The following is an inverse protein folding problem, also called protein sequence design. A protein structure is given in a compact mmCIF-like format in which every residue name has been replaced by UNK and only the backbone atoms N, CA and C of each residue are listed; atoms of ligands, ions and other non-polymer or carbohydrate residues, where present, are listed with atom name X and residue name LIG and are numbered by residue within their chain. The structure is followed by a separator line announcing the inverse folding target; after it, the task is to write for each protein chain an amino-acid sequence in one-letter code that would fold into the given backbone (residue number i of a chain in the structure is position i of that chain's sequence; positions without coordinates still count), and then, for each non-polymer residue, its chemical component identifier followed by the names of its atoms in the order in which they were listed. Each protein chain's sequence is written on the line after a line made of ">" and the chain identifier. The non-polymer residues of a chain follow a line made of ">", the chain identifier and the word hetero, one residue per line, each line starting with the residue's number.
data_IF_500385583289
#
_entry.id   IF_500385583289
#
_cell.length_a   1.000
_cell.length_b   1.000
_cell.length_c   1.000
_cell.angle_alpha   90.00
_cell.angle_beta   90.00
_cell.angle_gamma   90.00
#
_symmetry.space_group_name_H-M   'P 1'
#
loop_
_entity.id
_entity.type
_entity.pdbx_description
1 polymer ?
#
# COMPACT_ATOMS: atom_id res chain seq x y z
N UNK A 1 -81.16 43.95 10.92
CA UNK A 1 -80.73 44.37 10.12
C UNK A 1 -79.38 44.56 11.06
N UNK A 2 -78.26 44.62 10.48
CA UNK A 2 -77.39 43.49 10.30
C UNK A 2 -76.87 42.84 11.65
N UNK A 3 -76.10 41.70 11.29
CA UNK A 3 -75.51 40.72 10.26
C UNK A 3 -74.83 39.43 10.99
N UNK A 4 -75.65 38.48 9.71
CA UNK A 4 -74.52 37.15 9.41
C UNK A 4 -73.02 37.19 9.49
N UNK A 5 -72.36 36.79 9.18
CA UNK A 5 -72.49 35.08 9.50
C UNK A 5 -71.13 34.40 9.92
N UNK A 6 -70.56 33.07 9.74
CA UNK A 6 -70.22 31.90 9.18
C UNK A 6 -70.29 30.72 10.00
N UNK A 7 -70.32 29.86 9.27
CA UNK A 7 -70.01 28.40 10.17
C UNK A 7 -68.84 27.86 9.90
N UNK A 8 -67.99 26.66 10.14
CA UNK A 8 -68.54 25.15 9.78
C UNK A 8 -67.87 24.67 10.73
N UNK A 9 -68.54 23.78 11.78
CA UNK A 9 -68.38 22.23 11.68
C UNK A 9 -66.87 21.24 11.86
N UNK A 10 -66.86 20.72 13.22
CA UNK A 10 -66.03 19.95 13.53
C UNK A 10 -66.22 17.99 12.75
N UNK A 11 -64.89 17.42 12.48
CA UNK A 11 -65.21 16.10 13.12
C UNK A 11 -64.25 15.91 13.08
N UNK A 12 -64.08 14.56 14.11
CA UNK A 12 -63.12 13.56 15.14
C UNK A 12 -63.03 12.14 14.24
N UNK A 13 -61.44 12.20 14.06
CA UNK A 13 -61.37 10.71 13.74
C UNK A 13 -60.17 10.04 14.38
N UNK A 14 -60.31 8.84 15.07
CA UNK A 14 -59.49 7.52 16.04
C UNK A 14 -59.08 7.10 14.88
N UNK A 15 -57.92 6.16 15.95
CA UNK A 15 -56.81 5.70 14.98
C UNK A 15 -57.38 4.19 15.04
N UNK A 16 -56.78 3.29 14.21
CA UNK A 16 -57.06 1.97 14.16
C UNK A 16 -55.82 1.53 13.72
N UNK A 17 -55.44 0.93 14.43
CA UNK A 17 -54.27 -0.26 14.22
C UNK A 17 -55.24 -1.42 13.86
N UNK A 18 -55.41 -2.39 12.74
CA UNK A 18 -55.62 -4.21 13.12
C UNK A 18 -54.57 -4.68 11.75
N UNK A 19 -54.71 -5.77 12.09
CA UNK A 19 -53.67 -6.92 11.70
C UNK A 19 -54.34 -7.61 10.75
N UNK A 20 -53.80 -8.50 9.66
CA UNK A 20 -54.17 -10.07 8.85
C UNK A 20 -54.25 -9.80 7.37
N UNK A 21 -53.89 -10.91 6.35
CA UNK A 21 -53.01 -11.86 6.30
C UNK A 21 -52.94 -12.22 5.36
N UNK A 22 -51.99 -12.72 4.64
CA UNK A 22 -52.03 -13.64 3.58
C UNK A 22 -51.69 -13.56 2.25
N UNK A 23 -51.00 -14.58 1.34
CA UNK A 23 -51.22 -15.12 0.67
C UNK A 23 -49.78 -15.85 -0.26
N UNK A 24 -49.99 -17.33 -0.18
CA UNK A 24 -48.70 -18.20 -0.71
C UNK A 24 -48.54 -17.64 -2.47
N UNK A 25 -47.50 -17.86 -3.02
CA UNK A 25 -47.49 -17.90 -4.66
C UNK A 25 -46.10 -18.66 -4.92
N UNK A 26 -45.99 -20.03 -5.00
CA UNK A 26 -44.71 -20.88 -5.14
C UNK A 26 -44.89 -20.58 -6.88
N UNK A 27 -43.83 -19.92 -7.34
CA UNK A 27 -43.18 -19.88 -8.80
C UNK A 27 -42.00 -20.49 -8.60
N UNK A 28 -41.81 -22.02 -8.83
CA UNK A 28 -40.42 -22.66 -9.06
C UNK A 28 -40.00 -22.17 -10.65
N UNK A 29 -39.39 -21.30 -10.86
CA UNK A 29 -38.68 -21.37 -12.38
C UNK A 29 -37.49 -21.38 -12.04
N UNK A 30 -37.19 -22.75 -12.10
CA UNK A 30 -35.66 -23.34 -13.09
C UNK A 30 -35.18 -22.55 -13.89
N UNK A 31 -34.62 -21.36 -13.75
CA UNK A 31 -33.61 -20.77 -14.58
C UNK A 31 -32.66 -21.71 -14.16
N UNK A 32 -31.84 -22.75 -14.84
CA UNK A 32 -30.45 -22.93 -15.14
C UNK A 32 -29.63 -22.00 -15.14
N UNK A 33 -29.05 -20.96 -14.18
CA UNK A 33 -28.06 -20.34 -14.31
C UNK A 33 -26.65 -21.27 -15.39
N UNK A 34 -26.92 -21.05 -16.18
CA UNK A 34 -25.01 -21.62 -16.71
C UNK A 34 -24.31 -20.98 -15.88
N UNK A 35 -24.12 -21.27 -14.56
CA UNK A 35 -23.32 -20.88 -14.25
C UNK A 35 -22.08 -22.50 -13.95
N UNK A 36 -21.35 -22.50 -15.20
CA UNK A 36 -19.98 -23.34 -14.89
C UNK A 36 -18.85 -22.51 -15.31
N UNK A 37 -18.59 -22.23 -14.24
CA UNK A 37 -17.11 -21.21 -14.30
C UNK A 37 -16.84 -21.29 -12.68
N UNK A 38 -16.97 -22.29 -11.68
CA UNK A 38 -17.05 -22.65 -10.61
C UNK A 38 -15.48 -22.28 -9.82
N UNK A 39 -15.01 -21.48 -8.69
CA UNK A 39 -14.01 -20.91 -8.57
C UNK A 39 -13.82 -22.00 -7.19
N UNK A 40 -13.10 -23.36 -7.64
CA UNK A 40 -12.81 -24.21 -7.20
C UNK A 40 -11.22 -23.99 -6.54
N UNK A 41 -10.66 -22.88 -5.91
CA UNK A 41 -9.61 -22.36 -5.78
C UNK A 41 -9.67 -21.26 -4.87
N UNK A 42 -10.77 -20.27 -4.75
CA UNK A 42 -11.25 -19.68 -3.61
C UNK A 42 -11.49 -20.12 -2.68
N UNK A 43 -10.92 -19.51 -1.09
CA UNK A 43 -11.34 -20.25 0.55
C UNK A 43 -10.74 -19.44 1.19
N UNK A 44 -11.22 -18.91 2.80
CA UNK A 44 -11.09 -18.27 3.27
C UNK A 44 -9.15 -18.11 4.28
N UNK A 45 -8.75 -16.94 3.71
CA UNK A 45 -7.18 -16.84 4.08
C UNK A 45 -7.35 -16.25 5.75
N UNK A 46 -6.19 -16.81 6.74
CA UNK A 46 -5.91 -15.46 7.24
C UNK A 46 -4.51 -15.93 7.69
N UNK A 47 -3.77 -14.92 8.50
CA UNK A 47 -2.71 -15.70 9.12
C UNK A 47 -2.48 -16.71 10.13
N UNK A 48 -1.88 -17.58 9.67
CA UNK A 48 -1.55 -19.05 10.56
C UNK A 48 -0.48 -18.84 11.69
N UNK A 49 0.21 -18.47 11.30
CA UNK A 49 2.17 -18.05 11.83
C UNK A 49 2.76 -17.29 11.07
N UNK A 50 3.52 -16.44 12.12
CA UNK A 50 4.16 -15.51 11.88
C UNK A 50 5.42 -15.87 12.36
N UNK A 51 7.11 -15.54 12.01
CA UNK A 51 8.18 -15.30 12.65
C UNK A 51 9.23 -14.35 12.25
N UNK A 52 10.06 -13.68 13.29
CA UNK A 52 10.85 -12.94 12.54
C UNK A 52 11.78 -13.29 11.39
N UNK A 53 12.06 -12.63 10.37
CA UNK A 53 13.40 -13.05 9.15
C UNK A 53 15.23 -12.00 9.94
N UNK A 54 15.67 -12.68 10.66
CA UNK A 54 16.78 -11.51 10.87
C UNK A 54 17.43 -11.85 9.85
N UNK A 55 17.84 -12.57 9.20
CA UNK A 55 18.63 -12.74 8.19
C UNK A 55 18.66 -11.31 7.34
N UNK A 56 17.21 -11.52 6.83
CA UNK A 56 17.41 -9.91 5.60
C UNK A 56 17.66 -8.84 6.86
N UNK A 57 16.77 -8.67 8.18
CA UNK A 57 17.13 -7.69 8.85
C UNK A 57 18.56 -7.08 9.58
N UNK A 58 19.65 -8.27 9.34
CA UNK A 58 20.66 -8.10 9.58
C UNK A 58 21.68 -7.77 8.42
N UNK A 59 20.82 -8.30 6.84
CA UNK A 59 21.44 -7.98 5.91
C UNK A 59 21.79 -6.23 5.23
N UNK A 60 20.13 -5.80 6.19
CA UNK A 60 20.40 -4.48 5.61
C UNK A 60 20.94 -2.96 6.73
N UNK A 61 21.21 -4.05 7.62
CA UNK A 61 21.55 -3.43 9.37
C UNK A 61 23.37 -3.39 9.05
N UNK A 62 23.50 -4.51 8.70
CA UNK A 62 25.11 -4.66 8.28
C UNK A 62 25.49 -4.16 6.65
N UNK A 63 24.79 -3.63 5.85
CA UNK A 63 24.82 -2.51 4.32
C UNK A 63 24.86 -1.08 4.95
N UNK A 64 23.95 -0.94 6.07
CA UNK A 64 23.60 0.67 6.27
C UNK A 64 25.16 0.66 7.20
N UNK A 65 25.34 0.01 7.81
CA UNK A 65 26.38 0.53 8.85
C UNK A 65 28.01 0.26 8.04
N UNK A 66 27.99 -0.06 6.77
CA UNK A 66 28.78 -0.05 6.03
C UNK A 66 29.23 1.60 5.78
N UNK A 67 30.52 1.81 6.35
CA UNK A 67 30.87 3.51 6.01
C UNK A 67 31.79 3.37 4.77
N UNK A 68 32.41 2.45 3.76
CA UNK A 68 33.30 2.33 2.68
C UNK A 68 32.66 3.48 1.90
N UNK A 69 31.60 3.85 1.77
CA UNK A 69 30.64 4.53 1.08
C UNK A 69 29.99 5.51 1.39
N UNK A 70 29.63 6.75 1.29
CA UNK A 70 28.60 7.71 1.95
C UNK A 70 27.70 8.08 1.17
N UNK A 71 27.61 7.49 -0.01
CA UNK A 71 26.12 7.67 -0.98
C UNK A 71 25.65 6.38 -0.88
N UNK A 72 25.74 5.15 -0.06
CA UNK A 72 25.01 4.22 0.21
C UNK A 72 23.99 4.33 1.05
N UNK A 73 22.77 3.69 0.88
CA UNK A 73 21.63 3.45 1.71
C UNK A 73 22.18 3.53 3.53
N UNK A 74 21.58 4.26 4.41
CA UNK A 74 21.70 3.60 5.64
C UNK A 74 20.47 3.52 6.41
N UNK A 75 19.72 4.22 6.05
CA UNK A 75 17.87 3.57 6.28
C UNK A 75 16.91 4.48 5.18
N UNK A 76 16.07 3.99 5.48
CA UNK A 76 14.82 4.59 4.86
C UNK A 76 13.12 3.49 4.71
N UNK A 77 12.03 4.21 4.12
CA UNK A 77 10.95 3.67 3.88
C UNK A 77 10.42 3.34 3.20
N UNK A 78 9.09 2.38 2.82
CA UNK A 78 8.12 2.38 1.44
C UNK A 78 8.93 0.39 0.99
N UNK A 79 10.29 0.38 0.97
CA UNK A 79 10.43 -1.04 1.58
C UNK A 79 9.95 -1.91 -0.06
N UNK A 80 10.02 -1.95 -1.07
CA UNK A 80 9.19 -2.79 -2.02
C UNK A 80 10.64 -3.33 -2.90
N UNK A 81 10.06 -4.29 -3.10
CA UNK A 81 10.77 -5.01 -3.87
C UNK A 81 10.51 -5.38 -5.49
N UNK A 82 11.35 -5.92 -6.07
CA UNK A 82 11.20 -6.44 -7.48
C UNK A 82 12.51 -7.52 -8.09
N UNK A 83 11.86 -9.01 -8.16
CA UNK A 83 13.12 -9.40 -8.71
C UNK A 83 13.28 -9.27 -10.42
N UNK A 84 14.55 -9.10 -10.51
CA UNK A 84 15.14 -8.70 -11.52
C UNK A 84 15.24 -10.12 -12.87
N UNK A 85 15.35 -10.66 -13.62
CA UNK A 85 15.95 -11.56 -15.23
C UNK A 85 17.17 -11.90 -14.88
N UNK A 86 18.28 -11.10 -14.73
CA UNK A 86 19.24 -11.77 -14.60
C UNK A 86 20.00 -11.94 -12.63
N UNK A 87 18.48 -12.45 -12.37
CA UNK A 87 19.21 -13.52 -10.63
C UNK A 87 18.87 -11.95 -9.50
N UNK A 88 19.14 -10.48 -10.12
CA UNK A 88 19.32 -9.68 -8.83
C UNK A 88 18.00 -9.31 -8.44
N UNK A 89 17.62 -8.71 -7.07
CA UNK A 89 16.51 -7.98 -6.61
C UNK A 89 16.93 -6.76 -6.15
N UNK A 90 16.39 -5.73 -7.06
CA UNK A 90 16.22 -4.41 -6.34
C UNK A 90 15.48 -4.35 -5.74
N UNK A 91 15.86 -3.58 -4.48
CA UNK A 91 15.04 -2.84 -3.21
C UNK A 91 14.66 -1.10 -3.83
N UNK A 92 13.67 -1.03 -3.74
CA UNK A 92 13.21 0.66 -3.52
C UNK A 92 12.64 1.09 -2.44
N UNK A 93 13.03 2.40 -1.68
CA UNK A 93 13.09 3.03 -0.97
C UNK A 93 12.67 4.44 -1.33
N UNK A 94 11.47 4.65 -0.52
CA UNK A 94 11.31 6.57 -0.49
C UNK A 94 11.81 7.59 0.35
N UNK A 95 11.93 7.81 1.30
CA UNK A 95 12.55 8.43 2.30
C UNK A 95 13.58 8.03 2.83
N UNK A 96 14.81 8.26 2.05
CA UNK A 96 16.26 7.82 2.49
C UNK A 96 17.24 8.11 3.17
N UNK A 97 17.79 7.56 4.36
CA UNK A 97 18.63 8.70 4.60
C UNK A 97 20.21 7.70 3.95
N UNK A 98 21.21 8.52 3.32
CA UNK A 98 22.73 8.31 3.34
C UNK A 98 23.29 9.17 3.96
N UNK A 99 24.90 8.72 3.62
CA UNK A 99 25.88 9.46 4.33
C UNK A 99 26.60 8.61 5.42
N UNK A 100 27.58 8.85 6.33
CA UNK A 100 28.26 7.75 7.50
C UNK A 100 27.65 7.24 8.29
N UNK A 101 27.61 6.48 9.12
CA UNK A 101 27.05 5.83 10.01
C UNK A 101 28.05 5.74 10.90
N UNK A 102 28.26 5.98 12.35
CA UNK A 102 29.58 5.87 13.41
C UNK A 102 29.18 4.69 14.04
N UNK A 103 29.95 3.48 14.22
CA UNK A 103 29.40 2.11 15.10
C UNK A 103 29.60 2.42 16.78
N UNK A 104 29.11 1.88 17.57
CA UNK A 104 29.23 2.25 19.11
C UNK A 104 30.37 1.45 19.47
N UNK A 105 30.88 2.50 20.57
CA UNK A 105 29.99 3.47 21.08
C UNK A 105 29.86 4.55 20.32
N UNK A 106 28.71 5.31 19.40
CA UNK A 106 28.79 6.60 18.92
C UNK A 106 29.33 7.82 19.77
N UNK A 107 29.61 8.94 18.84
CA UNK A 107 30.16 9.78 19.23
C UNK A 107 29.54 10.75 20.76
N UNK A 108 28.09 10.51 20.67
CA UNK A 108 27.41 10.69 21.62
C UNK A 108 27.57 10.18 23.56
N UNK A 109 28.46 8.83 22.93
CA UNK A 109 28.47 7.73 24.21
C UNK A 109 27.71 6.19 24.25
N UNK A 110 26.24 6.29 23.15
CA UNK A 110 25.65 5.51 23.10
C UNK A 110 25.59 4.09 22.61
N UNK A 111 24.86 3.12 22.93
CA UNK A 111 25.76 1.55 22.70
C UNK A 111 24.52 1.40 20.83
N UNK A 112 24.34 2.31 20.36
CA UNK A 112 23.45 2.07 19.15
C UNK A 112 24.30 2.86 18.09
N UNK A 113 24.10 2.50 16.90
CA UNK A 113 24.89 3.44 15.31
C UNK A 113 23.94 4.00 15.11
N UNK A 114 24.81 5.01 14.61
CA UNK A 114 24.42 6.70 14.40
C UNK A 114 24.89 7.29 13.57
N UNK A 115 24.05 8.19 13.24
CA UNK A 115 24.32 9.07 11.81
C UNK A 115 24.27 10.80 12.38
N UNK A 116 25.02 11.28 11.35
CA UNK A 116 25.53 13.20 11.90
C UNK A 116 23.41 13.70 12.07
N UNK A 117 23.54 14.27 12.55
CA UNK A 117 21.94 15.36 11.85
C UNK A 117 22.00 16.13 10.66
N UNK A 118 23.21 16.75 10.35
CA UNK A 118 23.23 16.59 8.96
C UNK A 118 23.14 16.10 7.36
N UNK A 119 23.36 14.36 7.81
CA UNK A 119 23.36 13.55 7.08
C UNK A 119 22.20 13.46 5.84
N UNK A 120 22.31 13.22 4.71
CA UNK A 120 21.49 13.49 3.05
C UNK A 120 20.46 13.02 3.73
N UNK A 121 19.38 13.47 3.45
CA UNK A 121 17.57 12.48 3.39
C UNK A 121 17.05 12.77 1.61
N UNK A 122 17.48 11.91 0.87
CA UNK A 122 16.89 11.77 -0.60
C UNK A 122 15.40 11.33 -0.09
N UNK A 123 14.92 11.43 -1.09
CA UNK A 123 12.97 11.52 -1.61
C UNK A 123 12.74 9.77 -1.92
N UNK A 124 13.93 9.41 -2.95
CA UNK A 124 13.69 8.23 -3.20
C UNK A 124 15.32 7.78 -3.26
N UNK A 125 15.31 6.00 -3.27
CA UNK A 125 16.58 5.28 -3.65
C UNK A 125 16.47 3.98 -3.83
N UNK A 126 17.22 3.45 -4.46
CA UNK A 126 17.44 1.63 -5.06
C UNK A 126 18.67 1.07 -4.68
N UNK A 127 18.32 0.09 -4.06
CA UNK A 127 19.72 -0.82 -3.76
C UNK A 127 19.32 -2.19 -4.36
N UNK A 128 20.72 -2.84 -4.93
CA UNK A 128 21.00 -3.46 -5.56
C UNK A 128 21.12 -4.88 -4.42
N UNK A 129 20.84 -6.30 -4.55
CA UNK A 129 20.77 -7.21 -4.08
C UNK A 129 20.98 -8.27 -4.60
N UNK A 130 21.78 -9.36 -4.15
CA UNK A 130 22.41 -10.47 -4.76
C UNK A 130 22.37 -11.89 -4.24
N UNK A 131 22.17 -12.99 -3.97
CA UNK A 131 22.07 -13.78 -3.06
C UNK A 131 21.95 -13.87 -1.38
N UNK A 132 21.25 -12.74 -1.69
CA UNK A 132 20.48 -12.31 -0.12
C UNK A 132 21.30 -11.29 0.43
N UNK A 133 22.34 -10.71 -0.24
CA UNK A 133 23.19 -9.70 -0.03
C UNK A 133 22.85 -8.26 -0.53
N UNK A 134 22.92 -7.06 -0.07
CA UNK A 134 23.12 -5.92 -0.50
C UNK A 134 23.97 -5.34 -1.07
N UNK A 135 24.70 -5.24 -2.21
CA UNK A 135 25.81 -5.22 -2.60
C UNK A 135 26.10 -3.36 -2.84
N UNK A 136 24.67 -2.61 -3.29
CA UNK A 136 25.41 -1.55 -4.05
C UNK A 136 24.08 -0.54 -4.30
N UNK A 137 24.42 0.58 -3.41
CA UNK A 137 23.09 1.76 -3.84
C UNK A 137 23.29 2.72 -5.35
N UNK A 138 22.05 2.22 -5.94
CA UNK A 138 22.17 3.37 -7.24
C UNK A 138 22.27 4.90 -7.09
N UNK A 139 23.15 5.70 -8.17
CA UNK A 139 22.71 6.80 -7.88
C UNK A 139 21.82 7.41 -7.49
N UNK A 140 21.29 8.35 -6.38
CA UNK A 140 20.02 8.62 -5.34
C UNK A 140 20.40 10.19 -5.27
N UNK A 141 19.02 11.08 -5.73
CA UNK A 141 17.27 10.60 -5.92
C UNK A 141 17.71 9.69 -7.07
N UNK A 142 17.12 8.51 -7.12
CA UNK A 142 17.06 7.45 -8.57
C UNK A 142 15.88 8.25 -9.33
N UNK A 143 14.98 8.95 -9.08
CA UNK A 143 14.10 9.23 -9.59
C UNK A 143 13.96 11.20 -9.42
N UNK A 144 14.10 11.76 -9.86
CA UNK A 144 14.40 13.49 -9.89
C UNK A 144 13.13 13.88 -9.57
N UNK A 145 13.17 14.75 -8.23
CA UNK A 145 11.84 15.59 -8.14
C UNK A 145 11.36 16.24 -9.03
N UNK A 146 9.82 15.70 -9.20
CA UNK A 146 8.89 16.59 -10.32
C UNK A 146 8.92 18.32 -10.44
N UNK A 147 8.89 18.74 -9.64
CA UNK A 147 8.96 19.90 -9.21
C UNK A 147 9.49 21.10 -7.61
N UNK A 148 9.67 21.77 -7.35
CA UNK A 148 9.92 22.48 -6.31
C UNK A 148 8.97 22.41 -5.75
N UNK A 149 9.33 21.63 -4.64
CA UNK A 149 8.38 21.56 -2.90
C UNK A 149 7.47 19.95 -3.33
N UNK A 150 7.73 19.62 -4.41
CA UNK A 150 7.25 18.08 -4.76
C UNK A 150 7.91 16.89 -5.02
N UNK A 151 7.81 16.25 -4.89
CA UNK A 151 9.21 14.78 -4.41
C UNK A 151 8.04 13.14 -5.32
N UNK A 152 8.63 12.13 -5.45
CA UNK A 152 8.55 10.85 -5.79
C UNK A 152 9.10 9.76 -5.03
N UNK A 153 7.86 9.21 -4.72
CA UNK A 153 8.40 7.77 -3.93
C UNK A 153 7.47 6.83 -4.39
N UNK A 154 8.83 5.76 -4.73
CA UNK A 154 8.70 4.49 -5.44
C UNK A 154 7.57 3.52 -4.27
N UNK A 155 6.49 2.81 -4.86
CA UNK A 155 5.45 2.27 -4.38
C UNK A 155 5.28 0.53 -4.79
N UNK A 156 5.89 0.27 -5.99
CA UNK A 156 5.70 -0.71 -6.36
C UNK A 156 6.74 -0.68 -7.64
N UNK A 157 7.09 -1.88 -8.15
CA UNK A 157 7.58 -2.46 -9.48
C UNK A 157 7.52 -3.92 -10.13
N UNK A 158 7.66 -3.72 -11.46
CA UNK A 158 7.15 -4.82 -12.14
C UNK A 158 8.21 -4.73 -13.19
N UNK A 159 8.52 -6.01 -13.94
CA UNK A 159 9.52 -6.45 -15.31
C UNK A 159 7.88 -7.11 -16.05
N UNK A 160 7.91 -6.41 -16.81
CA UNK A 160 6.95 -6.14 -18.15
C UNK A 160 7.63 -6.02 -19.21
N UNK A 161 6.99 -6.93 -20.59
CA UNK A 161 7.30 -6.52 -21.95
C UNK A 161 7.12 -4.90 -22.21
N UNK A 162 8.16 -4.17 -22.75
CA UNK A 162 7.71 -2.50 -22.86
C UNK A 162 6.41 -2.35 -23.43
N UNK A 163 5.95 -2.70 -24.59
CA UNK A 163 4.82 -2.99 -24.73
C UNK A 163 3.96 -4.67 -24.82
N UNK A 164 2.46 -4.23 -24.89
CA UNK A 164 1.79 -5.57 -25.66
C UNK A 164 2.29 -6.69 -26.27
N UNK A 165 2.80 -7.79 -25.98
CA UNK A 165 3.41 -8.81 -27.03
C UNK A 165 4.51 -8.10 -27.54
N UNK A 166 5.38 -7.29 -27.11
CA UNK A 166 6.74 -6.83 -27.37
C UNK A 166 7.67 -7.99 -26.41
N UNK A 167 8.72 -8.37 -27.13
CA UNK A 167 9.91 -8.98 -26.51
C UNK A 167 10.71 -8.26 -25.56
N UNK A 168 11.36 -7.38 -26.22
CA UNK A 168 12.16 -6.84 -25.06
C UNK A 168 11.39 -6.34 -23.76
N UNK A 169 11.93 -6.78 -22.53
CA UNK A 169 11.96 -6.00 -21.02
C UNK A 169 12.11 -5.06 -20.53
N UNK A 170 10.98 -4.06 -19.80
CA UNK A 170 11.64 -2.92 -19.28
C UNK A 170 11.24 -3.49 -17.53
N UNK A 171 12.21 -2.36 -16.86
CA UNK A 171 11.47 -2.29 -15.60
C UNK A 171 10.38 -1.05 -15.34
N UNK A 172 9.26 -1.17 -14.76
CA UNK A 172 8.02 -0.05 -14.45
C UNK A 172 8.51 -0.06 -12.86
N UNK A 173 8.34 1.32 -12.38
CA UNK A 173 8.47 1.63 -10.95
C UNK A 173 7.50 2.38 -11.33
N UNK A 174 6.51 2.07 -9.96
CA UNK A 174 4.70 3.14 -9.61
C UNK A 174 5.84 3.86 -8.88
N UNK A 175 5.15 5.37 -9.11
CA UNK A 175 5.67 6.32 -8.27
C UNK A 175 4.13 7.35 -7.73
N UNK A 176 4.19 7.50 -6.52
CA UNK A 176 3.34 8.49 -5.93
C UNK A 176 3.76 10.17 -5.67
N UNK A 177 3.48 10.38 -6.51
CA UNK A 177 3.45 12.29 -6.41
C UNK A 177 2.99 12.54 -5.30
N UNK A 178 3.90 13.52 -4.48
CA UNK A 178 3.28 14.32 -3.32
C UNK A 178 4.26 15.68 -3.55
N UNK A 179 3.22 16.97 -2.63
CA UNK A 179 3.67 18.40 -2.88
C UNK A 179 3.81 18.61 -1.40
N UNK A 180 4.11 19.34 -0.84
CA UNK A 180 4.23 20.18 0.62
C UNK A 180 2.83 20.26 0.79
N UNK A 181 2.17 20.43 1.57
CA UNK A 181 0.55 20.60 2.24
C UNK A 181 0.97 20.71 3.89
N UNK A 182 -0.48 21.70 4.29
CA UNK A 182 -0.66 21.89 5.43
C UNK A 182 -1.15 20.87 6.61
N UNK A 183 -0.72 20.82 7.46
CA UNK A 183 -1.89 19.53 8.79
C UNK A 183 -3.05 19.85 7.75
N UNK A 184 -4.04 19.12 8.09
CA UNK A 184 -3.51 17.38 8.59
C UNK A 184 -2.55 16.54 7.59
N UNK A 185 -2.57 17.29 6.80
CA UNK A 185 -1.23 16.50 5.20
C UNK A 185 -0.37 16.24 5.59
N UNK A 186 0.57 15.32 6.64
CA UNK A 186 1.24 15.10 7.09
C UNK A 186 2.76 14.58 6.42
N UNK A 187 2.01 13.40 5.44
CA UNK A 187 2.78 13.20 4.33
C UNK A 187 2.86 13.85 2.93
N UNK A 188 2.27 15.31 2.82
CA UNK A 188 1.75 16.22 1.70
C UNK A 188 0.78 15.84 1.01
N UNK A 189 0.49 16.48 0.06
CA UNK A 189 -0.89 16.10 -0.49
C UNK A 189 -0.74 15.22 -2.11
N UNK A 190 -1.90 14.29 -2.08
CA UNK A 190 -1.54 13.27 -3.19
C UNK A 190 -1.68 13.96 -3.94
N UNK A 191 -0.62 14.23 -5.42
CA UNK A 191 -1.27 15.06 -6.82
C UNK A 191 -0.78 13.66 -7.72
N UNK A 192 -0.50 12.48 -7.79
CA UNK A 192 -0.33 12.01 -8.88
C UNK A 192 0.21 10.58 -9.04
N UNK A 193 -0.30 9.86 -9.79
CA UNK A 193 0.03 8.00 -10.02
C UNK A 193 1.14 8.25 -11.07
N UNK A 194 2.34 8.19 -11.50
CA UNK A 194 3.41 7.94 -12.20
C UNK A 194 3.79 6.80 -12.45
N UNK A 195 4.45 6.44 -13.34
CA UNK A 195 5.17 5.25 -14.11
C UNK A 195 6.43 5.84 -14.62
N UNK A 196 7.24 5.39 -13.69
CA UNK A 196 8.83 5.15 -14.33
C UNK A 196 9.38 3.45 -15.02
N UNK A 197 10.17 4.11 -16.38
CA UNK A 197 10.47 3.42 -17.15
C UNK A 197 12.52 3.10 -16.88
N UNK A 198 12.83 1.96 -16.86
CA UNK A 198 13.82 2.07 -16.56
C UNK A 198 14.62 0.64 -17.56
N UNK A 199 15.27 0.80 -18.17
CA UNK A 199 16.22 -0.09 -19.33
C UNK A 199 17.00 -1.45 -18.23
N UNK A 200 16.89 -2.75 -18.88
CA UNK A 200 17.20 -3.64 -18.08
C UNK A 200 18.41 -4.17 -19.28
N UNK A 201 20.01 -4.68 -18.41
CA UNK A 201 20.16 -4.68 -17.03
C UNK A 201 20.29 -3.63 -16.24
N UNK A 202 20.90 -2.62 -17.03
CA UNK A 202 21.38 -1.58 -16.77
C UNK A 202 20.67 -0.52 -15.34
N UNK A 203 19.59 -0.54 -15.53
CA UNK A 203 18.60 0.51 -14.51
C UNK A 203 18.68 1.56 -14.83
N UNK A 204 18.78 1.90 -16.03
CA UNK A 204 19.33 3.75 -16.45
C UNK A 204 17.58 4.08 -16.49
N UNK A 205 17.45 4.59 -16.08
CA UNK A 205 16.20 5.75 -15.95
C UNK A 205 15.96 5.98 -17.29
N UNK A 206 14.84 5.66 -18.46
CA UNK A 206 14.48 6.47 -19.15
C UNK A 206 13.53 7.45 -19.53
N UNK A 207 11.98 6.86 -19.06
CA UNK A 207 10.95 8.13 -19.22
C UNK A 207 10.49 7.63 -17.68
N UNK A 208 9.91 8.70 -17.61
CA UNK A 208 8.08 9.07 -16.16
C UNK A 208 6.88 9.61 -16.94
N UNK A 209 6.38 8.78 -16.93
CA UNK A 209 4.65 8.74 -17.87
C UNK A 209 3.82 9.17 -15.92
N UNK A 210 2.72 10.44 -16.07
CA UNK A 210 1.71 9.99 -15.70
C UNK A 210 0.52 9.53 -16.12
N UNK A 211 0.34 8.61 -15.38
CA UNK A 211 -1.14 7.78 -15.55
C UNK A 211 -2.59 7.98 -14.88
N UNK A 212 -2.31 9.00 -13.58
CA UNK A 212 -3.30 9.14 -13.42
C UNK A 212 -3.12 11.03 -12.40
N UNK A 213 -3.57 11.95 -12.44
CA UNK A 213 -3.80 13.10 -12.08
C UNK A 213 -4.33 13.62 -11.57
N UNK A 214 -4.47 13.71 -10.02
CA UNK A 214 -5.35 13.74 -8.81
C UNK A 214 -5.44 15.47 -8.95
N UNK A 215 -4.28 16.22 -9.07
CA UNK A 215 -4.85 17.64 -9.09
C UNK A 215 -5.69 18.10 -9.41
N UNK A 216 -6.77 18.13 -10.12
CA UNK A 216 -8.02 18.59 -10.34
C UNK A 216 -8.81 18.40 -9.54
N UNK A 217 -9.18 17.08 -8.34
CA UNK A 217 -9.53 16.68 -7.53
C UNK A 217 -8.89 17.78 -6.21
N UNK A 218 -10.35 18.42 -6.53
CA UNK A 218 -10.25 19.53 -5.13
C UNK A 218 -10.39 19.01 -3.30
N UNK A 219 -11.36 18.07 -3.24
CA UNK A 219 -11.12 17.61 -2.05
C UNK A 219 -9.82 16.46 -1.89
N UNK A 220 -8.74 16.93 -0.95
CA UNK A 220 -7.79 16.19 -0.93
C UNK A 220 -7.85 14.44 -0.09
N UNK A 221 -8.89 14.32 0.79
CA UNK A 221 -9.72 12.94 1.46
C UNK A 221 -10.16 12.31 0.27
N UNK A 222 -10.23 12.91 -1.30
CA UNK A 222 -10.71 12.18 -2.23
C UNK A 222 -9.97 11.44 -3.03
N UNK A 223 -8.44 12.00 -3.17
CA UNK A 223 -7.78 11.81 -4.25
C UNK A 223 -6.90 10.37 -3.88
N UNK A 224 -6.79 9.59 -4.54
CA UNK A 224 -6.50 7.93 -4.85
C UNK A 224 -5.22 7.84 -5.20
N UNK A 225 -4.25 7.51 -4.47
CA UNK A 225 -2.72 7.19 -5.73
C UNK A 225 -2.58 5.88 -5.46
N UNK A 226 -2.57 5.24 -6.75
CA UNK A 226 -2.75 3.80 -7.21
C UNK A 226 -1.01 3.50 -7.15
N UNK A 227 -0.50 1.73 -6.57
CA UNK A 227 0.50 1.17 -6.99
C UNK A 227 1.18 1.08 -5.54
N UNK A 228 0.76 0.83 -4.16
CA UNK A 228 1.13 0.44 -3.50
C UNK A 228 1.23 -1.23 -3.58
N UNK A 229 -0.12 -1.88 -4.20
CA UNK A 229 0.54 -3.53 -4.79
C UNK A 229 0.22 -3.45 -6.10
N UNK A 230 0.82 -4.34 -6.51
CA UNK A 230 0.72 -4.97 -7.91
C UNK A 230 0.66 -6.49 -8.36
N UNK A 231 -1.19 -7.15 -8.58
CA UNK A 231 -0.98 -8.65 -8.60
C UNK A 231 -1.62 -8.98 -10.10
N UNK A 232 -0.79 -9.86 -10.71
CA UNK A 232 -0.70 -10.20 -11.82
C UNK A 232 -1.85 -11.17 -12.31
N UNK A 233 -3.14 -11.74 -13.03
CA UNK A 233 -4.50 -12.50 -13.47
C UNK A 233 -4.97 -12.21 -14.22
N UNK A 234 -4.83 -13.23 -14.99
CA UNK A 234 -5.80 -13.31 -16.42
C UNK A 234 -4.96 -12.56 -17.37
N UNK A 235 -4.34 -12.16 -17.89
CA UNK A 235 -3.68 -11.35 -18.29
C UNK A 235 -3.60 -9.27 -18.22
N UNK A 236 -4.26 -9.66 -16.79
CA UNK A 236 -4.20 -8.31 -16.30
C UNK A 236 -2.89 -7.71 -15.46
N UNK A 237 -2.53 -6.51 -15.09
CA UNK A 237 -2.26 -6.31 -13.78
C UNK A 237 -2.93 -5.41 -13.22
N UNK A 238 -3.47 -6.24 -11.53
CA UNK A 238 -4.47 -5.43 -11.04
C UNK A 238 -3.45 -4.13 -9.91
N UNK A 239 -3.82 -2.83 -10.08
CA UNK A 239 -2.72 -2.04 -9.32
C UNK A 239 -3.58 -1.73 -8.08
N UNK A 240 -3.49 -1.78 -7.09
CA UNK A 240 -4.43 -1.62 -5.29
C UNK A 240 -3.44 0.07 -5.30
N UNK A 241 -4.53 0.73 -4.77
CA UNK A 241 -4.15 2.23 -4.24
C UNK A 241 -4.93 2.40 -3.00
N UNK A 242 -5.02 3.54 -2.50
CA UNK A 242 -5.54 3.83 -1.26
C UNK A 242 -5.67 5.16 -1.40
N UNK A 243 -6.50 5.87 -0.10
CA UNK A 243 -6.67 7.52 -0.73
C UNK A 243 -5.93 8.01 0.84
N UNK A 244 -5.58 9.23 1.47
CA UNK A 244 -5.40 9.49 2.18
C UNK A 244 -5.72 9.86 4.16
N UNK A 245 -7.38 9.05 3.73
CA UNK A 245 -8.40 9.50 4.60
C UNK A 245 -8.68 10.73 4.65
N UNK A 246 -9.20 11.16 6.14
CA UNK A 246 -9.09 12.67 6.77
C UNK A 246 -8.68 12.13 8.21
N UNK A 247 -6.86 12.58 8.38
CA UNK A 247 -6.53 11.94 9.21
C UNK A 247 -6.83 11.84 10.87
N UNK A 248 -7.84 12.76 11.05
CA UNK A 248 -8.52 13.41 12.31
C UNK A 248 -9.89 13.04 12.72
N UNK A 249 -10.35 12.15 11.38
CA UNK A 249 -12.05 12.32 11.35
C UNK A 249 -11.91 10.78 10.66
N UNK A 250 -11.50 10.04 10.16
CA UNK A 250 -11.61 8.50 9.84
C UNK A 250 -10.36 8.03 10.25
N UNK A 251 -9.81 6.80 11.11
CA UNK A 251 -8.52 6.18 11.49
C UNK A 251 -8.44 5.24 10.51
N UNK A 252 -8.70 5.16 9.64
CA UNK A 252 -8.12 4.56 7.90
C UNK A 252 -8.61 4.87 7.48
N UNK A 253 -8.20 4.58 5.99
CA UNK A 253 -8.14 5.27 5.09
C UNK A 253 -9.54 3.78 3.82
N UNK A 254 -9.60 4.21 2.69
CA UNK A 254 -10.36 2.96 1.80
C UNK A 254 -9.22 2.38 0.97
N UNK A 255 -9.01 1.37 0.59
CA UNK A 255 -8.57 0.69 -0.53
C UNK A 255 -9.39 0.86 -2.10
N UNK A 256 -8.24 1.08 -2.90
CA UNK A 256 -8.91 0.96 -4.15
C UNK A 256 -8.57 0.33 -5.44
N UNK A 257 -8.88 -0.46 -6.54
CA UNK A 257 -7.99 -1.28 -7.60
C UNK A 257 -8.25 -0.45 -9.40
N UNK A 258 -7.48 -0.60 -9.42
CA UNK A 258 -7.72 -0.13 -11.12
C UNK A 258 -6.91 -1.57 -12.20
N UNK A 259 -6.82 -1.73 -13.30
CA UNK A 259 -6.13 -2.80 -14.00
C UNK A 259 -5.52 -1.99 -15.45
N UNK A 260 -4.83 -2.91 -15.63
CA UNK A 260 -4.25 -2.70 -16.92
C UNK A 260 -3.77 -3.86 -17.51
N UNK A 261 -3.70 -3.93 -18.65
CA UNK A 261 -3.32 -5.58 -19.86
C UNK A 261 -1.75 -5.40 -19.60
N UNK A 262 -1.23 -6.74 -19.09
CA UNK A 262 0.28 -6.52 -19.21
C UNK A 262 1.00 -5.77 -19.77
N UNK A 263 2.27 -5.41 -19.61
CA UNK A 263 2.62 -4.43 -20.41
C UNK A 263 2.49 -2.70 -21.01
N UNK A 264 1.30 -2.95 -20.11
CA UNK A 264 0.74 -1.68 -20.44
C UNK A 264 0.46 -0.88 -19.66
N UNK A 265 1.45 -0.81 -18.14
CA UNK A 265 1.99 0.08 -16.83
C UNK A 265 2.08 1.18 -16.96
N UNK A 266 2.86 1.97 -18.37
CA UNK A 266 3.07 2.83 -18.45
C UNK A 266 2.53 3.78 -19.49
N UNK A 267 1.25 2.90 -20.43
CA UNK A 267 -0.23 3.79 -21.03
C UNK A 267 -1.09 4.09 -20.25
N UNK A 268 -0.98 5.13 -19.90
CA UNK A 268 -2.53 6.19 -19.30
C UNK A 268 -3.50 5.85 -19.59
N UNK A 269 -3.72 5.77 -21.37
CA UNK A 269 -5.33 5.03 -21.89
C UNK A 269 -5.45 3.90 -21.57
N UNK A 270 -4.69 2.67 -21.21
CA UNK A 270 -5.02 1.29 -20.48
C UNK A 270 -5.85 1.25 -19.58
N UNK A 271 -5.73 1.77 -19.02
CA UNK A 271 -5.77 1.95 -17.43
C UNK A 271 -7.51 1.78 -17.13
N UNK A 272 -8.09 1.01 -16.14
CA UNK A 272 -9.43 0.79 -15.76
C UNK A 272 -9.74 0.89 -14.74
N UNK A 273 -10.68 1.03 -13.73
CA UNK A 273 -10.67 1.85 -12.83
C UNK A 273 -11.98 1.43 -12.38
N UNK A 274 -12.15 0.49 -11.44
CA UNK A 274 -13.00 -0.05 -10.54
C UNK A 274 -13.92 0.88 -10.18
N UNK A 275 -15.48 0.81 -10.43
CA UNK A 275 -16.27 2.07 -10.51
C UNK A 275 -17.11 1.85 -9.35
N UNK A 276 -17.43 0.69 -8.94
CA UNK A 276 -18.36 -0.13 -7.58
C UNK A 276 -19.33 -1.01 -8.34
N UNK A 277 -19.24 -1.00 -9.96
CA UNK A 277 -20.51 -2.24 -10.64
C UNK A 277 -19.64 -2.57 -11.96
N UNK A 278 -18.17 -1.75 -12.26
CA UNK A 278 -17.46 -2.33 -13.49
C UNK A 278 -16.25 -1.81 -13.65
N UNK A 279 -15.48 -2.27 -14.49
CA UNK A 279 -14.71 -1.47 -14.57
C UNK A 279 -14.43 -0.26 -16.08
N UNK A 280 -13.97 0.48 -16.23
CA UNK A 280 -14.29 1.85 -17.07
C UNK A 280 -13.01 2.69 -16.89
N UNK A 281 -12.68 2.88 -18.13
CA UNK A 281 -11.65 4.05 -18.55
C UNK A 281 -11.77 5.10 -17.73
N UNK A 282 -11.17 6.58 -16.99
CA UNK A 282 -11.31 7.48 -16.55
C UNK A 282 -12.77 7.92 -15.74
N UNK A 283 -13.01 6.41 -14.86
CA UNK A 283 -14.08 6.60 -13.85
C UNK A 283 -13.38 6.97 -12.79
N UNK A 284 -14.32 7.77 -11.45
CA UNK A 284 -14.13 7.86 -10.41
C UNK A 284 -13.73 6.44 -9.44
N UNK A 285 -12.72 6.03 -8.82
CA UNK A 285 -12.71 4.54 -8.64
C UNK A 285 -13.30 4.69 -6.89
N UNK A 286 -14.22 3.62 -7.04
CA UNK A 286 -14.85 3.36 -5.55
C UNK A 286 -14.01 2.53 -4.98
N UNK A 287 -14.50 2.62 -3.24
CA UNK A 287 -13.91 1.68 -2.25
C UNK A 287 -14.50 0.24 -2.73
N UNK A 288 -13.24 -0.39 -2.54
CA UNK A 288 -13.30 -2.22 -2.17
C UNK A 288 -13.29 -2.68 -0.94
N UNK A 289 -12.53 -1.99 -0.12
CA UNK A 289 -12.19 -2.13 1.29
C UNK A 289 -12.22 -0.89 2.02
N UNK A 290 -13.35 -1.02 2.73
CA UNK A 290 -12.78 0.03 3.81
C UNK A 290 -14.58 0.86 4.59
N UNK A 291 -14.75 0.78 5.80
CA UNK A 291 -15.88 1.54 6.10
C UNK A 291 -15.44 2.93 6.61
N UNK A 292 -14.62 3.30 6.68
CA UNK A 292 -13.73 4.74 7.16
C UNK A 292 -13.56 4.68 9.07
N UNK A 293 -14.26 3.57 10.01
CA UNK A 293 -14.45 2.90 11.11
C UNK A 293 -13.46 1.90 11.49
N UNK A 294 -14.18 0.37 11.45
CA UNK A 294 -13.72 -0.68 11.82
C UNK A 294 -12.87 -1.43 10.69
N UNK A 295 -13.45 -1.48 9.51
CA UNK A 295 -12.28 -1.73 8.71
C UNK A 295 -11.93 -0.73 7.80
N UNK A 296 -10.54 -1.41 6.98
CA UNK A 296 -9.67 -0.27 6.23
C UNK A 296 -8.32 -0.32 5.98
N UNK A 297 -7.93 0.24 5.08
CA UNK A 297 -6.23 0.58 4.72
C UNK A 297 -5.57 1.36 5.86
N UNK A 298 -3.94 1.01 6.00
CA UNK A 298 -2.74 2.49 6.42
C UNK A 298 -3.22 2.91 4.89
N UNK A 299 -2.11 4.06 4.98
CA UNK A 299 -1.85 4.82 3.51
C UNK A 299 -0.68 3.90 2.74
N UNK A 300 -0.14 3.02 3.29
CA UNK A 300 0.44 1.87 2.53
C UNK A 300 0.11 0.04 2.94
N UNK A 301 -0.19 -0.49 1.94
CA UNK A 301 -0.66 -1.89 2.19
C UNK A 301 -0.02 -2.90 1.26
N UNK A 302 -0.29 -4.22 1.15
CA UNK A 302 0.24 -5.11 0.73
C UNK A 302 -0.91 -6.01 -0.02
N UNK A 303 -0.85 -6.60 -1.46
CA UNK A 303 -1.87 -7.72 -1.84
C UNK A 303 -1.11 -8.42 -2.70
N UNK A 304 -1.23 -9.95 -2.04
CA UNK A 304 -0.79 -11.40 -2.52
C UNK A 304 -1.45 -12.00 -2.84
N UNK A 305 -1.35 -13.58 -3.37
CA UNK A 305 -2.01 -14.58 -3.82
C UNK A 305 -1.71 -15.33 -3.07
N UNK A 306 -2.74 -16.17 -2.58
CA UNK A 306 -2.11 -17.82 -1.92
C UNK A 306 -3.37 -18.55 -2.62
N UNK A 307 -3.03 -19.13 -3.92
CA UNK A 307 -3.88 -20.56 -4.86
C UNK A 307 -4.63 -19.26 -4.98
N UNK A 308 -5.95 -19.40 -5.15
CA UNK A 308 -6.97 -18.46 -6.05
C UNK A 308 -7.71 -17.42 -5.11
N UNK A 309 -7.07 -17.46 -3.97
CA UNK A 309 -7.63 -16.24 -2.81
C UNK A 309 -6.70 -15.17 -3.07
N UNK A 310 -7.15 -14.00 -2.95
CA UNK A 310 -6.34 -12.43 -2.68
C UNK A 310 -6.51 -12.20 -1.23
N UNK A 311 -5.26 -11.88 -0.82
CA UNK A 311 -4.95 -11.19 0.51
C UNK A 311 -3.93 -10.20 0.81
N UNK A 312 -4.81 -9.09 1.16
CA UNK A 312 -4.27 -7.85 1.70
C UNK A 312 -4.10 -7.91 3.24
N UNK A 313 -2.61 -7.51 3.39
CA UNK A 313 -1.94 -7.05 4.35
C UNK A 313 -1.93 -5.42 4.96
N UNK A 314 -2.34 -5.24 6.01
CA UNK A 314 -2.25 -4.01 6.36
C UNK A 314 -1.87 -3.36 7.76
N UNK A 315 -1.65 -2.34 8.30
CA UNK A 315 -1.91 -1.99 9.52
C UNK A 315 -3.56 -1.98 10.08
N UNK A 316 -3.74 -2.48 11.11
CA UNK A 316 -5.19 -2.41 11.50
C UNK A 316 -5.59 -0.99 11.78
N UNK A 317 -7.04 -0.86 11.65
CA UNK A 317 -7.57 0.41 12.07
C UNK A 317 -7.53 0.77 13.40
N UNK A 318 -7.32 2.00 13.57
CA UNK A 318 -6.94 2.96 14.81
C UNK A 318 -6.25 2.21 15.42
N UNK A 319 -6.30 2.42 17.03
CA UNK A 319 -4.78 2.87 17.77
C UNK A 319 -3.74 1.44 17.75
N UNK A 320 -4.67 0.54 17.39
CA UNK A 320 -3.86 -1.07 17.13
C UNK A 320 -2.91 -1.13 15.74
N UNK A 321 -3.37 0.05 14.73
CA UNK A 321 -2.59 0.16 13.88
C UNK A 321 -0.61 0.86 13.89
N UNK A 322 -1.13 0.96 15.41
CA UNK A 322 0.74 1.76 15.38
C UNK A 322 1.43 0.31 15.51
N UNK A 323 1.00 -0.98 15.69
CA UNK A 323 1.72 -1.64 15.73
C UNK A 323 1.62 -3.29 15.27
N UNK A 324 0.21 -3.44 14.65
CA UNK A 324 -0.23 -4.44 14.37
C UNK A 324 -0.46 -4.61 13.05
N UNK A 325 -0.20 -5.82 12.29
CA UNK A 325 -1.23 -5.74 10.97
C UNK A 325 -1.98 -6.93 11.07
N UNK A 326 -2.81 -6.53 10.27
CA UNK A 326 -3.93 -7.27 10.05
C UNK A 326 -4.12 -7.63 8.43
N UNK A 327 -5.14 -8.59 8.39
CA UNK A 327 -5.72 -9.49 7.24
C UNK A 327 -6.43 -9.45 6.03
N UNK A 328 -6.89 -9.06 5.40
CA UNK A 328 -8.42 -9.43 4.76
C UNK A 328 -8.13 -10.55 3.39
N UNK A 329 -9.28 -10.78 3.05
CA UNK A 329 -9.04 -11.53 1.78
C UNK A 329 -10.50 -11.71 1.08
N UNK A 330 -10.09 -11.86 -0.37
CA UNK A 330 -11.17 -11.55 -1.32
C UNK A 330 -11.11 -12.77 -2.56
N UNK A 331 -11.91 -13.16 -3.15
CA UNK A 331 -11.97 -13.86 -4.51
C UNK A 331 -11.78 -13.49 -5.61
N UNK A 332 -11.66 -12.57 -5.73
CA UNK A 332 -11.94 -10.93 -6.86
C UNK A 332 -11.03 -9.65 -6.04
N UNK A 333 -10.30 -9.12 -7.05
CA UNK A 333 -9.24 -8.36 -6.66
C UNK A 333 -10.17 -7.21 -6.41
N UNK A 334 -11.63 -6.77 -7.00
CA UNK A 334 -12.85 -6.12 -6.76
C UNK A 334 -13.62 -6.67 -5.81
N UNK A 335 -13.46 -7.45 -4.77
CA UNK A 335 -13.91 -7.88 -3.79
C UNK A 335 -15.12 -9.02 -4.27
N UNK A 336 -16.18 -9.27 -3.50
CA UNK A 336 -16.13 -8.77 -1.86
C UNK A 336 -14.82 -8.85 -0.93
N UNK A 337 -14.59 -7.85 -0.47
CA UNK A 337 -13.55 -8.20 0.80
C UNK A 337 -13.83 -8.62 2.02
N UNK A 338 -13.22 -9.47 2.68
CA UNK A 338 -13.49 -10.37 3.50
C UNK A 338 -12.54 -10.43 4.95
N UNK A 339 -12.83 -9.59 6.17
CA UNK A 339 -11.92 -9.43 7.35
C UNK A 339 -12.48 -8.23 8.79
N UNK A 340 -11.42 -8.14 8.91
CA UNK A 340 -10.17 -8.07 9.17
C UNK A 340 -10.03 -9.76 9.57
N UNK A 341 -9.29 -10.52 9.14
CA UNK A 341 -9.06 -12.04 9.09
C UNK A 341 -7.80 -12.43 9.64
N UNK A 342 -7.98 -12.28 11.28
CA UNK A 342 -6.23 -12.48 11.72
C UNK A 342 -5.48 -11.59 11.31
N UNK A 343 -4.25 -11.44 12.26
CA UNK A 343 -2.98 -10.24 12.05
C UNK A 343 -1.64 -10.90 13.27
N UNK A 344 -1.04 -9.95 13.22
CA UNK A 344 0.11 -10.49 14.22
C UNK A 344 0.62 -8.84 14.58
N UNK A 345 1.49 -8.87 15.52
CA UNK A 345 2.40 -7.42 16.00
C UNK A 345 3.65 -7.70 16.25
N UNK A 346 4.47 -7.68 15.23
CA UNK A 346 6.03 -7.49 15.24
C UNK A 346 6.72 -6.95 16.24
N UNK A 347 7.69 -7.53 16.47
CA UNK A 347 9.06 -6.69 17.82
C UNK A 347 8.96 -5.37 17.10
N UNK A 348 9.08 -4.56 18.05
CA UNK A 348 9.86 -3.39 17.54
C UNK A 348 11.32 -3.08 18.53
N UNK A 349 11.68 -2.03 17.58
CA UNK A 349 13.14 -2.18 18.02
C UNK A 349 13.50 -1.21 19.71
N UNK A 350 12.53 -0.66 20.04
CA UNK A 350 12.35 0.26 20.93
C UNK A 350 10.97 0.83 21.69
N UNK A 351 10.65 1.39 22.59
CA UNK A 351 9.21 1.83 23.36
C UNK A 351 9.79 3.19 22.79
N UNK A 352 8.23 3.69 22.17
CA UNK A 352 8.06 5.09 21.59
C UNK A 352 8.14 4.95 19.80
N UNK A 353 8.34 3.71 19.63
CA UNK A 353 8.43 3.45 17.99
C UNK A 353 6.69 2.86 17.17
N UNK A 354 6.62 2.99 15.92
CA UNK A 354 5.58 2.16 15.50
C UNK A 354 6.15 1.69 14.53
N UNK A 355 5.27 0.18 13.80
CA UNK A 355 5.72 -0.15 12.49
C UNK A 355 4.84 0.52 11.61
N UNK A 356 5.06 0.49 10.44
CA UNK A 356 3.73 0.98 9.66
C UNK A 356 4.16 0.25 7.88
N UNK A 357 3.49 0.81 7.18
CA UNK A 357 3.67 -0.11 5.36
C UNK A 357 4.03 -1.52 5.29
N UNK A 358 3.78 -2.35 5.70
CA UNK A 358 3.58 -4.11 5.94
C UNK A 358 3.38 -4.11 4.24
N UNK A 359 4.63 -4.80 3.38
CA UNK A 359 5.24 -5.20 2.15
C UNK A 359 6.04 -6.37 2.17
N UNK A 360 4.75 -7.10 0.82
CA UNK A 360 5.02 -8.14 0.68
C UNK A 360 6.43 -8.63 -0.10
N UNK A 361 7.53 -9.44 -0.38
CA UNK A 361 8.35 -9.73 -0.96
C UNK A 361 8.11 -11.04 -1.60
N UNK A 362 7.63 -11.23 -3.11
CA UNK A 362 7.33 -12.59 -3.63
C UNK A 362 8.38 -13.15 -3.73
N UNK A 363 9.24 -12.12 -4.67
CA UNK A 363 10.58 -12.64 -4.76
C UNK A 363 11.47 -13.70 -3.98
N UNK A 364 11.31 -13.49 -2.24
CA UNK A 364 12.18 -13.76 -1.60
C UNK A 364 10.92 -14.57 -0.70
N UNK A 365 9.60 -15.36 -1.09
CA UNK A 365 8.93 -16.03 -0.06
C UNK A 365 9.26 -17.32 -0.96
N UNK A 366 9.21 -18.43 -0.06
CA UNK A 366 9.37 -19.62 -0.35
C UNK A 366 8.83 -20.82 0.60
N UNK A 367 8.63 -21.96 0.27
CA UNK A 367 8.10 -23.18 0.99
C UNK A 367 6.42 -22.88 1.62
N UNK A 368 5.45 -21.80 1.37
CA UNK A 368 4.25 -21.14 1.57
C UNK A 368 4.53 -20.31 2.23
N UNK A 369 5.63 -19.75 2.66
CA UNK A 369 6.01 -18.60 3.73
C UNK A 369 5.82 -17.68 2.43
N UNK A 370 5.26 -16.13 3.07
CA UNK A 370 5.39 -14.91 2.58
C UNK A 370 6.69 -13.94 3.55
N UNK A 371 7.76 -13.47 3.04
CA UNK A 371 8.62 -13.01 3.36
C UNK A 371 7.81 -11.31 3.37
N UNK A 372 7.87 -10.52 4.22
CA UNK A 372 7.10 -9.31 4.76
C UNK A 372 7.85 -8.66 5.47
N UNK A 373 7.86 -7.13 4.57
CA UNK A 373 9.26 -6.26 5.55
C UNK A 373 8.13 -5.35 6.75
N UNK A 374 8.01 -4.61 7.62
CA UNK A 374 7.35 -3.40 7.58
C UNK A 374 8.68 -2.14 8.38
N UNK A 375 8.04 -1.09 7.80
CA UNK A 375 8.97 0.27 7.94
C UNK A 375 8.78 0.47 9.56
N UNK A 376 9.97 1.29 10.19
CA UNK A 376 9.57 1.35 11.89
C UNK A 376 10.19 3.19 12.00
N UNK A 377 9.22 3.63 12.53
CA UNK A 377 9.19 5.34 12.90
C UNK A 377 8.89 5.55 14.01
N UNK A 378 9.89 6.55 14.75
CA UNK A 378 9.64 7.13 15.76
C UNK A 378 8.00 8.31 15.86
N UNK A 379 7.15 7.70 17.38
CA UNK A 379 5.68 8.29 17.63
C UNK A 379 5.71 9.63 17.63
N UNK A 380 6.63 10.06 18.69
CA UNK A 380 6.85 11.73 19.20
C UNK A 380 7.42 12.43 18.06
N UNK A 381 6.83 13.35 16.98
CA UNK A 381 6.86 13.96 15.72
C UNK A 381 7.80 15.20 16.35
N UNK A 382 8.01 15.70 17.60
CA UNK A 382 9.12 16.57 18.01
C UNK A 382 10.47 15.61 18.23
N UNK A 383 11.48 16.48 17.15
CA UNK A 383 12.51 15.88 17.14
C UNK A 383 12.41 14.62 16.85
N UNK A 384 11.85 14.23 16.30
CA UNK A 384 11.75 12.24 15.11
C UNK A 384 13.59 12.60 14.32
N UNK A 385 13.28 13.78 13.61
CA UNK A 385 14.63 13.38 12.74
C UNK A 385 16.44 13.75 13.40
N UNK A 386 16.19 14.09 14.64
CA UNK A 386 17.13 13.77 15.73
C UNK A 386 17.55 12.68 16.52
N UNK A 387 16.47 11.83 17.23
CA UNK A 387 15.72 10.74 17.38
C UNK A 387 16.46 9.57 16.07
N UNK A 388 15.88 9.80 15.04
CA UNK A 388 16.25 9.01 13.74
C UNK A 388 17.55 8.59 13.66
N UNK A 389 18.39 10.20 13.56
CA UNK A 389 19.96 10.62 13.07
C UNK A 389 20.69 9.33 14.32
N UNK A 390 20.06 9.76 15.84
CA UNK A 390 20.87 9.53 16.62
C UNK A 390 20.68 7.76 17.21
N UNK A 391 19.86 6.99 16.27
CA UNK A 391 19.86 5.45 16.33
C UNK A 391 19.06 5.51 15.20
N UNK A 392 20.23 4.73 14.54
CA UNK A 392 19.69 4.42 12.64
C UNK A 392 19.17 3.35 12.63
N UNK A 393 18.89 2.32 13.78
CA UNK A 393 18.10 1.06 13.81
C UNK A 393 16.40 1.25 13.75
N UNK A 394 15.75 3.07 14.23
CA UNK A 394 14.39 2.72 14.05
C UNK A 394 13.99 3.62 12.90
N UNK A 395 14.84 3.64 11.70
CA UNK A 395 14.14 4.12 10.62
C UNK A 395 14.74 3.19 9.62
N UNK A 396 14.82 1.51 9.77
CA UNK A 396 15.30 0.50 8.95
C UNK A 396 14.79 -0.87 8.65
N UNK A 397 14.16 -1.04 7.59
CA UNK A 397 12.80 -2.42 7.27
C UNK A 397 13.35 -3.29 8.57
N UNK A 398 12.31 -3.80 9.04
CA UNK A 398 12.40 -5.44 10.04
C UNK A 398 11.23 -6.06 8.95
N UNK A 399 11.81 -7.53 9.10
CA UNK A 399 11.66 -8.84 7.90
C UNK A 399 10.80 -9.71 9.01
N UNK A 400 9.70 -9.90 8.88
CA UNK A 400 9.24 -11.08 9.38
C UNK A 400 8.82 -12.57 8.03
N UNK A 401 8.43 -13.70 8.54
CA UNK A 401 8.17 -14.77 7.66
C UNK A 401 6.23 -14.82 7.91
N UNK A 402 5.66 -15.41 7.05
CA UNK A 402 4.28 -15.20 7.37
C UNK A 402 3.76 -16.52 6.57
N UNK A 403 2.92 -17.04 7.00
CA UNK A 403 2.28 -18.52 6.70
C UNK A 403 0.62 -18.31 6.59
N UNK A 404 0.17 -18.06 5.43
CA UNK A 404 -1.34 -18.18 5.45
C UNK A 404 -2.09 -19.40 5.17
N UNK A 405 -3.31 -19.23 5.55
CA UNK A 405 -4.03 -20.60 5.79
C UNK A 405 -5.25 -20.89 5.74
N UNK A 406 -6.41 -21.40 5.68
CA UNK A 406 -7.77 -21.06 5.99
C UNK A 406 -7.81 -21.07 7.91
N UNK A 407 -9.34 -20.38 8.17
CA UNK A 407 -9.22 -20.32 9.53
C UNK A 407 -9.50 -21.52 10.27
N UNK A 408 -9.29 -21.32 11.41
CA UNK A 408 -9.35 -22.67 12.54
C UNK A 408 -10.61 -22.83 12.97
#
# INVERSE_FOLDING_TARGET
>A
MPGDTVRIRRRTGAGIAAVLVLVLGAVLVTARSEGDGGDAGCAPRTVVSWAPEPRLTSAFARYGDDDTRTDDWTGGDGTHSVRLPDGRLLWLFSDTFLGRVHRPPNPAGEAYAWRDGTAPLVRNSAVVMRDGRPESTLPAPLFPDPAPGSWRWPVAARVEARSPGASERVLRVLLWVRGHAAPPWIYGEPLATEVATLSLPALRLESVTTVLDQRLVGDLSRRVLFGTALVEEDGWTYVFGGDDGRPASRPASHAHVARVPEGGLADPAAWEFWDGSGWRSRARPAPVLGDGRRTGVGSAFTVTRDGGTYVLLTMAAGAEGLATVTAYWACSPAGPWHGPAGGFTPALPAPGTAAYNPQAHPGLSRDGRLVLSHDVNWLETSGAAAMLSRNVSLYRPRFVTVRLGPPR
#
